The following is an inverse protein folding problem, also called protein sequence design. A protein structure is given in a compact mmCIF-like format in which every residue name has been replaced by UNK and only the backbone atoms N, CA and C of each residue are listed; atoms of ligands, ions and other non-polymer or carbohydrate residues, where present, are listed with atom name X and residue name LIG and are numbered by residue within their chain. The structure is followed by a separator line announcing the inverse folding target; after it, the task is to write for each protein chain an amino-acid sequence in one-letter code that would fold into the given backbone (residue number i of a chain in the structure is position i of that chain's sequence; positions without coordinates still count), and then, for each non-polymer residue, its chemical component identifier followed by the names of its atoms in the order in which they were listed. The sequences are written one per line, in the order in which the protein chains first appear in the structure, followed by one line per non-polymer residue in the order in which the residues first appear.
data_IF_708484941561
#
_entry.id   IF_708484941561
#
_cell.length_a   1.000
_cell.length_b   1.000
_cell.length_c   1.000
_cell.angle_alpha   90.00
_cell.angle_beta   90.00
_cell.angle_gamma   90.00
#
_symmetry.space_group_name_H-M   'P 1'
#
loop_
_entity.id
_entity.type
_entity.pdbx_description
1 polymer ?
#
# COMPACT_ATOMS: atom_id res chain seq x y z
N UNK A 1 -61.97 -34.28 40.45
CA UNK A 1 -60.55 -34.30 40.78
C UNK A 1 -59.67 -33.61 39.30
N UNK A 2 -59.15 -32.67 40.04
CA UNK A 2 -58.43 -31.60 38.80
C UNK A 2 -57.49 -32.87 38.21
N UNK A 3 -57.53 -33.16 36.93
CA UNK A 3 -56.61 -33.13 35.80
C UNK A 3 -56.04 -31.89 35.07
N UNK A 4 -54.86 -31.21 36.13
CA UNK A 4 -54.10 -29.81 35.28
C UNK A 4 -53.17 -30.36 35.12
N UNK A 5 -53.12 -30.25 33.53
CA UNK A 5 -52.14 -29.73 32.64
C UNK A 5 -50.95 -29.79 32.84
N UNK A 6 -50.50 -31.23 32.47
CA UNK A 6 -48.99 -31.15 32.12
C UNK A 6 -48.18 -31.30 30.34
N UNK A 7 -49.17 -31.03 29.92
CA UNK A 7 -48.97 -32.12 28.52
C UNK A 7 -48.87 -30.44 27.55
N UNK A 8 -48.38 -29.63 27.55
CA UNK A 8 -47.95 -28.48 26.94
C UNK A 8 -46.17 -28.00 26.62
N UNK A 9 -45.48 -28.82 27.62
CA UNK A 9 -44.51 -28.38 27.56
C UNK A 9 -43.20 -29.20 27.11
N UNK A 10 -43.90 -30.90 26.83
CA UNK A 10 -42.78 -31.66 26.42
C UNK A 10 -43.00 -31.61 25.04
N UNK A 11 -44.37 -31.40 24.39
CA UNK A 11 -44.43 -31.26 23.04
C UNK A 11 -43.76 -29.63 22.28
N UNK A 12 -43.81 -28.91 23.16
CA UNK A 12 -42.72 -27.74 22.95
C UNK A 12 -41.07 -27.79 23.09
N UNK A 13 -40.94 -28.79 24.15
CA UNK A 13 -39.29 -29.26 23.89
C UNK A 13 -38.82 -29.90 23.10
N UNK A 14 -39.29 -30.61 22.10
CA UNK A 14 -39.06 -31.59 21.02
C UNK A 14 -39.21 -31.14 19.72
N UNK A 15 -40.16 -29.96 19.51
CA UNK A 15 -40.35 -28.90 18.86
C UNK A 15 -39.08 -27.88 18.50
N UNK A 16 -38.31 -27.75 19.81
CA UNK A 16 -37.45 -26.77 19.88
C UNK A 16 -35.92 -27.85 19.54
N UNK A 17 -35.89 -28.60 20.16
CA UNK A 17 -35.10 -29.57 19.81
C UNK A 17 -34.91 -29.95 18.07
N UNK A 18 -35.39 -30.10 17.51
CA UNK A 18 -35.75 -30.45 16.10
C UNK A 18 -35.48 -29.35 15.03
N UNK A 19 -35.66 -28.09 15.59
CA UNK A 19 -35.14 -26.78 15.10
C UNK A 19 -33.65 -26.77 15.46
N UNK A 20 -32.74 -27.31 15.90
CA UNK A 20 -31.64 -27.23 15.99
C UNK A 20 -30.81 -28.53 15.12
N UNK A 21 -31.36 -28.99 14.58
CA UNK A 21 -30.60 -30.17 13.66
C UNK A 21 -30.66 -29.59 12.59
N UNK A 22 -31.12 -28.46 12.34
CA UNK A 22 -31.46 -27.72 10.46
C UNK A 22 -30.37 -26.58 10.06
N UNK A 23 -29.41 -26.73 11.28
CA UNK A 23 -28.60 -25.73 10.73
C UNK A 23 -27.30 -26.69 10.16
N UNK A 24 -27.33 -26.72 8.73
CA UNK A 24 -26.23 -27.43 7.89
C UNK A 24 -24.90 -26.24 8.69
N UNK A 25 -23.87 -27.00 8.73
CA UNK A 25 -22.44 -26.16 8.83
C UNK A 25 -22.75 -25.56 7.72
N UNK A 26 -23.08 -24.21 6.95
CA UNK A 26 -22.28 -23.73 5.81
C UNK A 26 -20.62 -23.74 6.38
N UNK A 27 -19.95 -24.65 5.74
CA UNK A 27 -18.42 -24.33 5.85
C UNK A 27 -18.61 -22.80 5.30
N UNK A 28 -18.31 -21.59 6.69
CA UNK A 28 -17.94 -20.38 6.30
C UNK A 28 -16.55 -20.89 6.03
N UNK A 29 -15.90 -20.95 4.56
CA UNK A 29 -15.21 -21.03 4.59
C UNK A 29 -14.61 -19.50 4.30
N UNK A 30 -13.71 -19.06 5.36
CA UNK A 30 -13.86 -17.40 5.49
C UNK A 30 -13.05 -16.96 4.72
N UNK A 31 -13.94 -16.20 3.99
CA UNK A 31 -13.39 -15.34 2.43
C UNK A 31 -12.29 -15.12 2.79
N UNK A 32 -11.46 -15.01 2.15
CA UNK A 32 -10.11 -14.60 2.90
C UNK A 32 -10.03 -12.65 2.43
N UNK A 33 -10.26 -11.85 3.38
CA UNK A 33 -9.86 -10.73 2.88
C UNK A 33 -8.91 -10.29 1.60
N UNK A 34 -9.37 -9.66 0.88
CA UNK A 34 -8.89 -9.41 -0.39
C UNK A 34 -7.59 -8.50 -0.05
N UNK A 35 -6.75 -8.38 1.06
CA UNK A 35 -5.75 -7.49 0.80
C UNK A 35 -4.92 -8.23 1.65
N UNK A 36 -5.18 -9.41 2.29
CA UNK A 36 -4.19 -10.59 2.72
C UNK A 36 -4.05 -11.48 1.90
N UNK A 37 -4.54 -11.66 0.90
CA UNK A 37 -4.30 -12.21 -0.67
C UNK A 37 -3.60 -11.59 -1.68
N UNK A 38 -3.95 -10.22 -1.63
CA UNK A 38 -3.26 -9.68 -2.44
C UNK A 38 -1.71 -9.53 -1.86
N UNK A 39 -1.46 -9.40 -1.28
CA UNK A 39 -0.42 -8.53 -0.20
C UNK A 39 0.27 -10.35 -0.15
N UNK A 40 -0.39 -11.64 0.01
CA UNK A 40 0.84 -12.80 -0.45
C UNK A 40 0.85 -13.40 -1.70
N UNK A 41 0.18 -12.97 -2.90
CA UNK A 41 1.10 -13.11 -3.84
C UNK A 41 1.34 -12.29 -4.15
N UNK A 42 1.93 -10.89 -3.67
CA UNK A 42 2.68 -9.82 -3.66
C UNK A 42 4.19 -10.25 -3.60
N UNK A 43 4.62 -10.41 -2.38
CA UNK A 43 5.41 -10.81 -1.65
C UNK A 43 5.92 -12.49 -2.07
N UNK A 44 5.36 -13.51 -2.51
CA UNK A 44 5.27 -14.29 -3.40
C UNK A 44 6.11 -14.18 -4.41
N UNK A 45 5.51 -13.06 -5.92
CA UNK A 45 6.29 -12.41 -6.90
C UNK A 45 8.09 -12.11 -6.54
N UNK A 46 7.76 -11.37 -5.43
CA UNK A 46 8.95 -10.48 -5.04
C UNK A 46 10.21 -11.59 -4.71
N UNK A 47 9.33 -12.82 -3.85
CA UNK A 47 10.16 -13.81 -3.13
C UNK A 47 11.16 -14.47 -4.59
N UNK A 48 10.50 -14.60 -5.16
CA UNK A 48 10.68 -15.43 -6.59
C UNK A 48 11.56 -14.54 -7.51
N UNK A 49 10.93 -12.99 -7.71
CA UNK A 49 12.29 -12.40 -8.12
C UNK A 49 13.57 -12.23 -7.85
N UNK A 50 13.64 -12.19 -6.28
CA UNK A 50 14.77 -12.21 -5.33
C UNK A 50 15.46 -13.39 -4.76
N UNK A 51 15.13 -14.95 -5.63
CA UNK A 51 15.45 -15.90 -4.99
C UNK A 51 16.93 -16.03 -4.55
N UNK A 52 17.93 -15.51 -5.05
CA UNK A 52 19.57 -15.53 -5.12
C UNK A 52 19.72 -14.69 -3.90
N UNK A 53 18.71 -13.50 -3.23
CA UNK A 53 19.21 -13.13 -1.96
C UNK A 53 18.39 -13.55 -0.62
N UNK A 54 19.67 -13.97 -0.39
CA UNK A 54 19.11 -14.93 1.44
C UNK A 54 18.98 -14.77 2.40
N UNK A 55 19.00 -12.91 2.24
CA UNK A 55 18.65 -12.39 3.88
C UNK A 55 17.80 -11.48 3.09
N UNK A 56 16.35 -11.61 3.01
CA UNK A 56 15.46 -10.61 2.47
C UNK A 56 13.76 -10.45 3.29
N UNK A 57 13.61 -9.08 3.58
CA UNK A 57 12.48 -9.00 3.89
C UNK A 57 12.08 -7.75 3.61
N UNK A 58 10.54 -8.40 3.08
CA UNK A 58 9.38 -7.29 2.79
C UNK A 58 9.05 -6.51 3.46
N UNK A 59 9.23 -5.46 4.10
CA UNK A 59 8.26 -4.35 4.48
C UNK A 59 6.92 -3.46 4.11
N UNK A 60 5.30 -3.71 4.33
CA UNK A 60 4.78 -2.96 3.73
C UNK A 60 4.86 -1.34 4.29
N UNK A 61 4.99 -0.16 3.43
CA UNK A 61 5.11 1.08 3.43
C UNK A 61 3.81 1.51 3.34
N UNK A 62 3.61 1.51 1.74
CA UNK A 62 2.08 1.72 1.87
C UNK A 62 1.10 0.67 0.95
N UNK A 63 -0.25 0.89 1.04
CA UNK A 63 -1.14 0.13 0.25
C UNK A 63 -1.94 0.97 -0.26
N UNK A 64 -2.70 0.33 -1.47
CA UNK A 64 -3.78 1.49 -2.06
C UNK A 64 -4.43 0.88 -2.90
N UNK A 65 -6.19 0.06 -2.77
CA UNK A 65 -6.80 -0.28 -3.87
C UNK A 65 -7.28 0.62 -4.62
N UNK A 66 -7.44 0.26 -5.84
CA UNK A 66 -8.00 1.10 -6.92
C UNK A 66 -8.55 0.06 -8.03
N UNK A 67 -10.04 0.31 -8.27
CA UNK A 67 -10.73 -0.58 -8.86
C UNK A 67 -10.15 -1.95 -8.68
N UNK A 68 -9.95 -2.76 -9.23
CA UNK A 68 -9.46 -4.16 -9.44
C UNK A 68 -7.94 -4.12 -9.34
N UNK A 69 -7.60 -3.01 -9.01
CA UNK A 69 -5.55 -3.62 -8.45
C UNK A 69 -5.46 -3.26 -7.02
N UNK A 70 -4.27 -3.64 -6.65
CA UNK A 70 -3.89 -4.02 -5.16
C UNK A 70 -2.57 -3.60 -5.32
N UNK A 71 -1.86 -2.30 -4.75
CA UNK A 71 -0.78 -1.76 -5.01
C UNK A 71 -0.03 -1.56 -3.67
N UNK A 72 0.95 -2.07 -3.71
CA UNK A 72 1.81 -2.69 -2.53
C UNK A 72 3.36 -1.48 -2.66
N UNK A 73 3.68 -0.57 -1.79
CA UNK A 73 5.13 -0.28 -1.88
C UNK A 73 5.51 -0.77 -0.64
N UNK A 74 6.97 -2.00 -0.96
CA UNK A 74 7.75 -2.13 -0.17
C UNK A 74 9.03 -1.63 0.28
N UNK A 75 9.50 -1.61 1.45
CA UNK A 75 10.50 -1.81 1.68
C UNK A 75 11.10 -2.92 2.01
N UNK A 76 12.02 -3.23 0.96
CA UNK A 76 12.95 -4.77 0.89
C UNK A 76 14.30 -4.24 1.59
N UNK A 77 14.53 -4.81 2.95
CA UNK A 77 15.98 -4.67 3.52
C UNK A 77 16.42 -6.34 2.91
N UNK A 78 18.12 -6.28 2.34
CA UNK A 78 18.88 -7.05 2.22
C UNK A 78 20.41 -6.18 2.95
N UNK A 79 21.16 -7.77 2.94
CA UNK A 79 22.63 -7.44 3.17
C UNK A 79 23.32 -6.05 2.44
N UNK A 80 23.25 -6.05 1.09
CA UNK A 80 24.13 -5.08 0.60
C UNK A 80 23.30 -4.34 0.21
N UNK A 81 22.21 -3.95 0.05
CA UNK A 81 21.33 -2.42 -0.35
C UNK A 81 19.84 -2.29 -0.20
N UNK A 82 19.28 -1.39 0.72
CA UNK A 82 18.09 -1.73 0.87
C UNK A 82 17.19 -0.59 -0.62
N UNK A 83 15.87 -1.47 -0.73
CA UNK A 83 15.28 -1.37 -2.10
C UNK A 83 14.11 -0.89 -1.61
N UNK A 84 13.05 -0.25 -2.43
CA UNK A 84 12.05 0.33 -2.53
C UNK A 84 11.12 -0.61 -4.01
N UNK A 85 10.25 -1.33 -3.69
CA UNK A 85 9.59 -1.87 -4.45
C UNK A 85 8.35 -1.75 -4.59
N UNK A 86 7.74 -0.97 -5.99
CA UNK A 86 6.25 -1.17 -6.10
C UNK A 86 5.93 -2.20 -6.68
N UNK A 87 4.89 -3.42 -5.97
CA UNK A 87 4.02 -4.29 -6.54
C UNK A 87 2.38 -3.92 -6.60
N UNK A 88 2.11 -4.38 -8.10
CA UNK A 88 0.84 -4.18 -8.44
C UNK A 88 0.50 -5.65 -8.57
N UNK A 89 -1.11 -6.04 -7.65
CA UNK A 89 -1.34 -6.84 -7.98
C UNK A 89 -3.20 -6.89 -8.77
N UNK A 90 -2.76 -7.30 -9.82
CA UNK A 90 -4.17 -7.34 -10.37
C UNK A 90 -5.07 -8.56 -11.00
N UNK A 91 -6.26 -9.31 -10.89
CA UNK A 91 -6.41 -10.59 -11.41
C UNK A 91 -5.96 -11.67 -11.26
N UNK A 92 -5.15 -11.84 -9.53
CA UNK A 92 -4.18 -12.71 -8.96
C UNK A 92 -2.99 -12.58 -9.40
N UNK A 93 -2.80 -11.92 -10.69
CA UNK A 93 -1.21 -11.79 -10.93
C UNK A 93 -0.40 -10.75 -10.36
N UNK A 94 0.96 -10.88 -10.15
CA UNK A 94 1.48 -9.69 -9.86
C UNK A 94 2.19 -9.41 -10.73
N UNK A 95 2.55 -7.83 -11.17
CA UNK A 95 3.47 -7.25 -11.28
C UNK A 95 4.38 -6.38 -10.55
N UNK A 96 5.73 -6.12 -10.59
CA UNK A 96 6.32 -5.76 -10.01
C UNK A 96 7.27 -4.58 -10.60
N UNK A 97 7.94 -3.28 -10.36
CA UNK A 97 8.45 -2.50 -10.75
C UNK A 97 9.36 -2.02 -9.26
N UNK A 98 10.37 -2.01 -10.18
CA UNK A 98 11.72 -1.47 -9.17
C UNK A 98 11.97 -0.37 -9.40
N UNK A 99 11.65 0.37 -8.49
CA UNK A 99 12.55 1.65 -8.26
C UNK A 99 14.19 1.51 -8.22
N UNK A 100 14.60 1.12 -8.96
CA UNK A 100 16.38 0.84 -8.70
C UNK A 100 16.63 2.16 -8.85
N UNK A 101 16.51 3.06 -8.05
CA UNK A 101 16.65 4.64 -7.85
C UNK A 101 17.56 4.63 -6.45
N UNK A 102 18.20 5.47 -5.95
CA UNK A 102 18.95 5.61 -4.89
C UNK A 102 17.65 6.46 -3.94
N UNK A 103 17.72 4.85 -2.77
CA UNK A 103 16.74 5.54 -1.61
C UNK A 103 17.20 7.05 -1.30
N UNK A 104 16.04 7.89 -0.98
CA UNK A 104 16.22 9.27 -0.36
C UNK A 104 16.45 9.12 1.00
N UNK A 105 18.02 8.63 1.21
CA UNK A 105 18.76 8.48 2.23
C UNK A 105 18.40 9.72 2.85
N UNK A 106 18.47 11.12 2.11
CA UNK A 106 18.74 12.73 3.15
C UNK A 106 18.26 13.55 2.76
N UNK A 107 17.12 13.01 1.38
CA UNK A 107 16.13 14.74 1.23
C UNK A 107 14.78 14.31 1.88
N UNK A 108 14.53 13.31 3.08
CA UNK A 108 13.38 12.76 3.43
C UNK A 108 11.93 12.43 2.55
N UNK A 109 12.10 12.55 1.11
CA UNK A 109 11.19 11.40 0.56
C UNK A 109 12.30 11.63 -0.95
N UNK A 110 11.60 10.74 -1.68
CA UNK A 110 11.47 10.66 -3.62
C UNK A 110 10.26 10.61 -4.31
N UNK A 111 10.62 10.69 -5.58
CA UNK A 111 9.74 10.37 -6.29
C UNK A 111 10.22 9.38 -7.45
N UNK A 112 9.17 8.59 -7.62
CA UNK A 112 9.40 7.79 -8.91
C UNK A 112 7.69 7.62 -9.68
N UNK A 113 7.99 7.27 -10.62
CA UNK A 113 6.49 7.09 -11.43
C UNK A 113 6.82 6.11 -12.27
N UNK A 114 5.67 5.66 -12.47
CA UNK A 114 5.73 4.22 -13.87
C UNK A 114 3.93 4.60 -14.21
N UNK A 115 4.25 3.56 -15.49
CA UNK A 115 2.78 3.90 -16.30
C UNK A 115 2.08 2.60 -16.19
N UNK A 116 1.25 2.25 -16.26
CA UNK A 116 0.44 0.95 -16.05
C UNK A 116 -1.54 1.66 -16.64
N UNK A 117 -1.79 0.87 -17.95
CA UNK A 117 -3.17 0.60 -18.18
C UNK A 117 -3.52 1.96 -18.56
N UNK A 118 -2.86 3.00 -19.00
CA UNK A 118 -3.33 4.49 -19.18
C UNK A 118 -3.48 5.58 -18.50
N UNK A 119 -2.97 4.73 -17.06
CA UNK A 119 -2.58 5.99 -15.88
C UNK A 119 -0.69 6.51 -15.42
N UNK A 120 -0.77 7.01 -14.88
CA UNK A 120 0.37 7.41 -13.97
C UNK A 120 0.30 6.85 -12.60
N UNK A 121 1.32 6.35 -11.94
CA UNK A 121 1.40 5.65 -10.88
C UNK A 121 2.87 6.09 -10.14
N UNK A 122 2.27 7.77 -8.97
CA UNK A 122 3.47 7.85 -8.62
C UNK A 122 3.48 7.40 -6.86
N UNK A 123 5.22 6.92 -6.43
CA UNK A 123 5.26 6.49 -5.31
C UNK A 123 6.99 7.09 -4.68
N UNK A 124 6.98 6.44 -3.27
CA UNK A 124 8.06 6.87 -2.83
C UNK A 124 7.79 6.17 -1.23
N UNK A 125 8.89 6.31 -0.28
CA UNK A 125 9.28 6.19 0.55
C UNK A 125 8.53 7.77 1.66
N UNK A 126 8.36 8.09 2.78
CA UNK A 126 8.41 9.19 3.88
C UNK A 126 8.98 8.99 4.77
N UNK A 127 10.00 9.52 4.89
CA UNK A 127 11.22 9.39 5.85
C UNK A 127 10.88 10.01 7.29
N UNK A 128 11.24 9.85 8.30
CA UNK A 128 11.08 10.61 9.84
C UNK A 128 11.50 11.79 9.74
N UNK A 129 12.72 12.16 8.90
CA UNK A 129 13.85 13.22 9.11
C UNK A 129 14.27 13.47 7.89
N UNK A 130 14.64 14.58 7.74
CA UNK A 130 15.19 15.12 6.36
C UNK A 130 16.34 15.80 6.55
N UNK A 131 17.44 16.06 5.81
CA UNK A 131 18.63 16.70 5.69
C UNK A 131 18.14 18.23 6.01
N UNK A 132 19.03 19.42 6.59
CA UNK A 132 18.81 20.51 6.23
C UNK A 132 20.52 21.10 6.15
N UNK A 133 19.95 21.52 4.09
CA UNK A 133 21.17 22.03 3.81
C UNK A 133 22.25 22.78 4.15
N UNK A 134 21.32 23.80 4.73
CA UNK A 134 22.45 25.06 5.63
C UNK A 134 23.27 24.73 6.83
N UNK A 135 22.98 23.56 7.07
CA UNK A 135 23.57 23.46 8.80
C UNK A 135 23.95 22.16 8.90
N UNK A 136 23.98 21.46 7.78
CA UNK A 136 24.32 19.57 8.07
C UNK A 136 23.32 18.94 8.93
N UNK A 137 22.60 19.44 9.44
CA UNK A 137 21.70 18.89 11.09
C UNK A 137 20.68 18.19 9.88
N UNK A 138 20.09 17.27 10.58
CA UNK A 138 18.60 16.23 10.19
C UNK A 138 17.53 16.95 10.88
N UNK A 139 16.36 17.24 10.61
CA UNK A 139 15.07 17.75 11.53
C UNK A 139 14.33 16.51 11.36
N UNK A 140 13.51 16.35 12.12
CA UNK A 140 12.15 15.60 12.24
C UNK A 140 11.08 16.26 10.77
N UNK A 141 10.64 15.41 10.43
CA UNK A 141 9.86 15.49 8.64
C UNK A 141 7.97 15.69 9.37
N UNK A 142 7.60 15.26 10.34
CA UNK A 142 6.25 15.07 10.63
C UNK A 142 5.14 15.13 9.29
N UNK A 143 5.28 14.88 8.45
CA UNK A 143 4.49 14.95 7.07
C UNK A 143 3.10 14.64 7.51
N UNK A 144 2.13 15.70 7.08
CA UNK A 144 0.52 15.81 7.19
C UNK A 144 -0.33 15.80 5.83
N UNK A 145 0.29 16.71 5.15
CA UNK A 145 -0.17 16.75 3.82
C UNK A 145 0.35 16.95 2.99
N UNK A 146 0.74 16.35 1.49
CA UNK A 146 1.27 15.81 -0.04
C UNK A 146 -0.14 16.74 -0.70
N UNK A 147 1.25 18.00 -1.60
CA UNK A 147 0.54 18.41 -2.85
C UNK A 147 1.19 18.19 -4.08
N UNK A 148 0.53 17.61 -4.95
CA UNK A 148 0.84 17.22 -6.77
C UNK A 148 0.46 18.31 -7.05
N UNK A 149 0.88 18.68 -8.18
CA UNK A 149 1.21 19.76 -9.04
C UNK A 149 1.18 19.10 -10.18
N UNK A 150 0.80 19.59 -11.11
CA UNK A 150 1.19 19.07 -12.58
C UNK A 150 1.44 20.16 -13.44
N UNK A 151 1.85 19.76 -14.65
CA UNK A 151 2.60 20.29 -15.70
C UNK A 151 0.74 21.32 -16.92
N UNK A 152 -0.10 20.72 -16.47
CA UNK A 152 -1.46 21.14 -17.04
C UNK A 152 -2.29 21.56 -16.04
N UNK A 153 -1.72 22.24 -14.71
CA UNK A 153 -2.11 22.87 -13.86
C UNK A 153 -3.24 22.37 -12.98
N UNK A 154 -3.35 20.56 -12.84
CA UNK A 154 -3.98 20.16 -11.76
C UNK A 154 -3.44 19.96 -10.74
N UNK A 155 -4.12 20.35 -9.49
CA UNK A 155 -3.71 19.58 -8.60
C UNK A 155 -4.46 18.74 -7.78
N UNK A 156 -3.54 17.57 -6.84
CA UNK A 156 -4.03 16.19 -6.11
C UNK A 156 -3.34 16.72 -4.81
N UNK A 157 -4.35 16.47 -3.65
CA UNK A 157 -3.77 16.51 -2.32
C UNK A 157 -4.37 15.23 -2.06
N UNK A 158 -3.18 14.52 -0.70
CA UNK A 158 -2.84 13.44 -0.21
C UNK A 158 -2.99 14.02 1.49
N UNK A 159 -4.27 13.15 2.32
CA UNK A 159 -3.34 12.86 3.79
C UNK A 159 -2.31 12.04 3.78
N UNK A 160 -1.32 12.28 4.68
CA UNK A 160 -0.09 11.44 4.43
C UNK A 160 0.05 11.39 6.12
N UNK A 161 -0.66 11.93 6.89
CA UNK A 161 -0.02 11.70 8.56
C UNK A 161 0.37 10.43 8.72
N UNK A 162 1.21 9.88 9.54
CA UNK A 162 1.68 8.61 9.93
C UNK A 162 1.95 7.47 8.91
N UNK A 163 1.75 8.06 7.74
CA UNK A 163 2.44 7.05 6.40
C UNK A 163 3.99 7.03 6.74
N UNK A 164 4.41 6.03 6.01
CA UNK A 164 5.78 5.43 5.75
C UNK A 164 5.96 5.33 4.37
N UNK A 165 4.84 5.69 3.27
CA UNK A 165 5.31 5.75 2.06
C UNK A 165 3.81 6.82 1.49
N UNK A 166 3.73 6.63 -0.24
CA UNK A 166 2.54 6.93 -0.60
C UNK A 166 2.73 6.57 -2.23
N UNK A 167 1.62 6.57 -2.11
CA UNK A 167 1.29 5.69 -3.78
C UNK A 167 -0.40 6.75 -4.39
N UNK A 168 -0.27 7.67 -5.07
CA UNK A 168 -0.39 8.30 -5.81
C UNK A 168 -1.10 7.65 -7.28
N UNK A 169 -2.53 7.89 -7.81
CA UNK A 169 -2.29 7.37 -9.14
C UNK A 169 -3.05 8.79 -10.08
N UNK A 170 -3.01 8.56 -10.96
CA UNK A 170 -3.63 9.71 -12.04
C UNK A 170 -4.02 9.42 -13.42
N UNK A 171 -5.22 9.64 -13.85
CA UNK A 171 -5.44 9.14 -15.27
C UNK A 171 -4.38 9.93 -16.54
N UNK A 172 -4.08 9.13 -17.51
CA UNK A 172 -3.25 10.08 -18.10
C UNK A 172 -1.80 10.26 -18.02
N UNK A 173 -0.77 10.43 -18.96
CA UNK A 173 0.52 10.61 -18.65
C UNK A 173 0.24 12.15 -18.20
N UNK A 174 0.39 12.54 -16.78
CA UNK A 174 0.84 13.72 -16.07
C UNK A 174 1.97 13.83 -15.78
N UNK A 175 2.76 14.87 -16.12
CA UNK A 175 3.92 16.01 -15.87
C UNK A 175 4.53 16.30 -14.74
N UNK A 176 4.64 15.68 -13.80
CA UNK A 176 5.24 16.41 -12.34
C UNK A 176 5.52 18.06 -12.59
N UNK A 177 5.09 18.97 -12.06
CA UNK A 177 5.65 20.22 -12.30
C UNK A 177 6.20 20.65 -10.73
N UNK A 178 5.14 19.81 -9.59
CA UNK A 178 5.99 20.25 -8.30
C UNK A 178 5.08 18.88 -7.05
N UNK A 179 6.37 18.62 -6.10
CA UNK A 179 5.25 18.06 -5.47
C UNK A 179 5.64 18.69 -4.07
N UNK A 180 4.54 19.49 -2.96
CA UNK A 180 5.51 19.85 -1.64
C UNK A 180 4.54 19.28 -0.59
N UNK A 181 5.66 19.21 0.49
CA UNK A 181 5.12 18.28 2.11
C UNK A 181 5.25 19.24 2.66
N UNK A 182 3.79 18.98 3.75
CA UNK A 182 3.73 20.21 4.78
C UNK A 182 3.46 19.11 5.82
N UNK A 183 3.59 20.28 6.92
CA UNK A 183 3.73 19.21 8.69
C UNK A 183 2.09 19.60 9.01
N UNK A 184 1.61 19.74 10.25
CA UNK A 184 0.35 19.92 10.82
C UNK A 184 -0.04 21.68 10.87
N UNK A 185 1.14 22.12 10.83
CA UNK A 185 1.53 23.74 10.71
C UNK A 185 1.07 24.27 9.72
N UNK A 186 0.91 23.79 8.51
CA UNK A 186 1.05 24.40 7.42
C UNK A 186 2.39 24.84 6.55
N UNK A 187 3.41 24.66 7.57
CA UNK A 187 4.58 25.03 7.14
C UNK A 187 4.96 23.71 5.84
N UNK A 188 5.96 24.49 4.64
CA UNK A 188 6.52 23.41 3.57
C UNK A 188 8.13 22.44 4.80
N UNK A 189 8.14 21.21 4.79
CA UNK A 189 8.76 20.71 5.05
C UNK A 189 9.44 20.13 4.27
N UNK A 190 9.14 20.01 2.82
CA UNK A 190 9.83 19.46 1.57
C UNK A 190 9.73 19.87 0.66
N UNK A 191 10.46 20.07 -0.52
CA UNK A 191 9.52 20.19 -1.70
C UNK A 191 10.09 19.56 -3.19
N UNK A 192 9.70 19.36 -4.16
CA UNK A 192 10.33 18.59 -5.38
C UNK A 192 11.53 18.62 -5.59
N UNK A 193 12.00 19.99 -5.31
CA UNK A 193 13.52 20.77 -5.88
C UNK A 193 14.19 20.38 -4.95
N UNK A 194 14.23 19.37 -3.69
CA UNK A 194 14.85 19.53 -2.44
C UNK A 194 15.45 18.21 -2.73
N UNK A 195 14.95 17.14 -4.07
CA UNK A 195 15.22 15.91 -4.41
C UNK A 195 16.97 16.34 -5.15
N UNK A 196 16.55 17.32 -5.70
CA UNK A 196 17.98 17.32 -6.80
C UNK A 196 18.30 16.36 -8.08
N UNK A 197 17.41 15.90 -8.35
CA UNK A 197 17.14 14.73 -9.77
C UNK A 197 15.57 14.83 -9.90
N UNK A 198 14.97 14.57 -11.00
CA UNK A 198 13.85 14.34 -11.68
C UNK A 198 13.09 13.07 -11.65
N UNK A 199 11.84 13.54 -11.56
CA UNK A 199 10.76 12.15 -11.25
C UNK A 199 11.68 10.76 -12.08
N UNK A 200 11.84 10.01 -11.29
CA UNK A 200 12.56 8.85 -12.28
C UNK A 200 11.46 7.94 -12.55
N UNK A 201 11.83 7.54 -13.86
CA UNK A 201 10.69 6.50 -14.73
C UNK A 201 10.76 4.83 -14.74
N UNK A 202 10.29 4.19 -13.31
CA UNK A 202 10.28 2.91 -13.55
C UNK A 202 9.95 2.21 -14.49
N UNK A 203 10.73 1.01 -14.74
CA UNK A 203 10.08 -0.03 -15.69
C UNK A 203 10.00 -1.03 -15.17
N UNK A 204 8.85 -1.99 -15.68
CA UNK A 204 8.26 -3.59 -15.31
C UNK A 204 9.75 -3.86 -15.32
N UNK A 205 9.74 -4.76 -13.67
CA UNK A 205 11.06 -5.75 -14.11
C UNK A 205 10.58 -7.14 -14.13
N UNK A 206 9.80 -7.87 -13.92
CA UNK A 206 8.86 -8.80 -13.90
C UNK A 206 6.96 -8.56 -13.89
N UNK A 207 6.76 -10.26 -14.28
CA UNK A 207 5.45 -10.57 -14.16
C UNK A 207 5.67 -12.13 -13.46
N UNK A 208 4.30 -12.27 -12.54
CA UNK A 208 4.32 -13.39 -12.30
C UNK A 208 3.10 -13.88 -12.39
N UNK A 209 2.50 -14.91 -13.51
CA UNK A 209 1.35 -15.50 -13.66
C UNK A 209 1.09 -16.85 -12.81
N UNK A 210 0.07 -17.28 -11.96
CA UNK A 210 0.11 -18.63 -11.71
C UNK A 210 0.18 -19.53 -12.72
#
# INVERSE_FOLDING_TARGET
MKAKKVIPYILLFILMMLNISGCTRKDFTKKEDEYPKAQKIAVSALSDAFYMVKNKNFNVLKYKKHDNWYLFLFYMTTDNSPQYLLCLVENNKALWYASAGYPAMSMGFGVNRVKYKGKSIYFCNLNTSTWIPSTGARKPTNYTKMVFEFENGTKLIENVKGDKGYIVIVDGYKKLKDLILYNAKGEIVNRYEDIGYDCYECKVVGFKSK
#
